data_IF_360440463372
#
_entry.id   IF_360440463372
#
_cell.length_a   1.000
_cell.length_b   1.000
_cell.length_c   1.000
_cell.angle_alpha   90.00
_cell.angle_beta   90.00
_cell.angle_gamma   90.00
#
_symmetry.space_group_name_H-M   'P 1'
#
loop_
_entity.id
_entity.type
_entity.pdbx_description
1 polymer ?
#
# COMPACT_ATOMS: atom_id res chain seq x y z
N UNK A 1 22.53 22.07 69.69
CA UNK A 1 21.60 22.59 69.03
C UNK A 1 21.42 22.04 67.66
N UNK A 2 19.66 22.42 68.13
CA UNK A 2 18.75 21.73 67.11
C UNK A 2 18.64 22.30 65.63
N UNK A 3 18.35 21.77 64.46
CA UNK A 3 17.56 21.84 63.21
C UNK A 3 17.30 21.06 62.52
N UNK A 4 16.53 19.73 63.18
CA UNK A 4 14.88 19.60 62.59
C UNK A 4 14.99 19.51 61.01
N UNK A 5 14.50 18.07 60.75
CA UNK A 5 13.72 17.93 60.01
C UNK A 5 12.38 17.77 59.49
N UNK A 6 11.65 17.97 58.49
CA UNK A 6 10.34 18.25 58.06
C UNK A 6 10.11 17.64 56.94
N UNK A 7 9.53 16.18 56.75
CA UNK A 7 8.65 15.13 55.65
C UNK A 7 7.48 16.09 55.92
N UNK A 8 6.69 15.91 54.61
CA UNK A 8 5.37 16.52 54.49
C UNK A 8 4.46 15.56 53.67
N UNK A 9 4.27 14.19 54.48
CA UNK A 9 3.25 13.37 53.68
C UNK A 9 1.97 13.93 53.03
N UNK A 10 1.60 13.72 51.80
CA UNK A 10 0.41 14.00 51.48
C UNK A 10 -0.32 12.53 51.08
N UNK A 11 -1.17 12.23 51.95
CA UNK A 11 -2.75 11.27 51.36
C UNK A 11 -2.66 10.92 50.24
N UNK A 12 -2.94 9.02 49.97
CA UNK A 12 -3.83 9.18 48.89
C UNK A 12 -5.40 8.73 49.45
N UNK A 13 -6.39 9.16 47.69
CA UNK A 13 -7.44 8.51 48.01
C UNK A 13 -7.96 7.50 46.95
N UNK A 14 -8.97 6.82 48.11
CA UNK A 14 -9.02 5.30 47.56
C UNK A 14 -10.28 5.56 46.43
N UNK A 15 -10.30 4.38 45.56
CA UNK A 15 -11.32 4.21 44.66
C UNK A 15 -12.62 3.88 45.17
N UNK A 16 -13.68 4.50 44.45
CA UNK A 16 -14.76 3.88 44.17
C UNK A 16 -16.17 4.79 43.86
N UNK A 17 -16.56 4.93 42.85
CA UNK A 17 -17.84 5.71 41.94
C UNK A 17 -17.95 5.52 40.77
N UNK A 18 -18.26 4.59 40.09
CA UNK A 18 -19.06 4.74 38.92
C UNK A 18 -19.81 5.20 38.46
N UNK A 19 -20.27 6.36 38.07
CA UNK A 19 -21.57 6.92 36.98
C UNK A 19 -21.07 7.74 35.82
N UNK A 20 -21.20 6.84 34.77
CA UNK A 20 -21.92 7.57 33.41
C UNK A 20 -21.60 9.10 32.96
N UNK A 21 -20.48 9.57 31.86
CA UNK A 21 -20.76 10.49 31.07
C UNK A 21 -19.78 9.50 29.57
N UNK A 22 -20.96 9.00 28.84
CA UNK A 22 -21.23 8.80 27.70
C UNK A 22 -21.26 10.15 27.24
N UNK A 23 -20.89 10.47 25.66
CA UNK A 23 -21.11 11.83 24.89
C UNK A 23 -22.77 11.36 24.40
N UNK A 24 -23.61 11.90 24.24
CA UNK A 24 -24.94 11.85 23.87
C UNK A 24 -24.58 11.79 22.13
N UNK A 25 -25.70 10.90 21.87
CA UNK A 25 -25.57 10.80 20.48
C UNK A 25 -25.90 11.57 19.48
N UNK A 26 -25.25 11.83 18.40
CA UNK A 26 -25.41 13.27 17.43
C UNK A 26 -27.26 12.73 16.98
N UNK A 27 -28.11 13.68 17.23
CA UNK A 27 -29.36 13.18 16.36
C UNK A 27 -29.46 13.42 14.51
N UNK A 28 -30.13 12.17 14.04
CA UNK A 28 -30.13 12.27 12.71
C UNK A 28 -30.91 13.10 11.98
N UNK A 29 -30.45 14.32 11.41
CA UNK A 29 -30.72 15.11 10.73
C UNK A 29 -30.98 14.26 9.06
N UNK A 30 -32.33 14.29 8.81
CA UNK A 30 -32.88 13.63 7.74
C UNK A 30 -32.74 14.78 6.56
N UNK A 31 -31.98 14.65 5.16
CA UNK A 31 -31.83 15.50 4.36
C UNK A 31 -32.39 14.65 3.11
N UNK A 32 -33.38 15.14 2.59
CA UNK A 32 -34.22 14.11 1.61
C UNK A 32 -33.35 14.40 0.39
N UNK A 33 -32.97 13.85 -0.05
CA UNK A 33 -32.18 14.29 -1.55
C UNK A 33 -32.88 14.86 -2.79
N UNK A 34 -32.49 15.66 -3.40
CA UNK A 34 -32.99 15.46 -4.36
C UNK A 34 -32.69 14.62 -5.77
N UNK A 35 -33.10 14.72 -7.21
CA UNK A 35 -33.26 13.63 -8.17
C UNK A 35 -32.39 13.80 -8.61
N UNK A 36 -31.68 12.83 -9.44
CA UNK A 36 -29.85 12.75 -10.09
C UNK A 36 -30.66 13.70 -11.62
N UNK A 37 -29.92 14.60 -11.81
CA UNK A 37 -29.46 14.80 -13.30
C UNK A 37 -28.32 14.31 -13.74
N UNK A 38 -28.97 13.69 -15.27
CA UNK A 38 -28.26 12.51 -15.69
C UNK A 38 -26.84 13.12 -16.10
N UNK A 39 -25.78 12.64 -15.58
CA UNK A 39 -24.21 12.76 -15.90
C UNK A 39 -23.61 11.75 -16.85
N UNK A 40 -23.45 11.95 -18.23
CA UNK A 40 -23.04 11.47 -19.69
C UNK A 40 -21.64 10.32 -18.77
N UNK A 41 -21.84 9.07 -19.29
CA UNK A 41 -20.45 8.03 -19.61
C UNK A 41 -19.72 8.36 -20.65
N UNK A 42 -18.50 9.07 -20.04
CA UNK A 42 -17.50 8.64 -20.89
C UNK A 42 -16.78 7.82 -20.18
N UNK A 43 -16.51 6.70 -20.84
CA UNK A 43 -15.69 5.52 -21.16
C UNK A 43 -14.46 5.36 -21.46
N UNK A 44 -13.55 5.91 -20.95
CA UNK A 44 -12.12 6.00 -21.57
C UNK A 44 -11.61 4.52 -20.53
N UNK A 45 -11.03 3.34 -21.56
CA UNK A 45 -10.21 2.17 -21.75
C UNK A 45 -8.88 2.40 -21.84
N UNK A 46 -8.22 1.65 -20.93
CA UNK A 46 -6.67 2.09 -20.41
C UNK A 46 -6.52 0.74 -21.08
N UNK A 47 -4.95 0.97 -21.37
CA UNK A 47 -4.29 -0.40 -22.18
C UNK A 47 -2.90 -0.21 -21.86
N UNK A 48 -2.39 -1.00 -21.15
CA UNK A 48 -1.12 -1.24 -20.43
C UNK A 48 0.10 -1.09 -21.03
N UNK A 49 1.52 -1.36 -20.39
CA UNK A 49 2.31 -1.29 -21.55
C UNK A 49 3.44 -2.59 -20.79
N UNK A 50 3.80 -2.97 -21.63
CA UNK A 50 5.00 -4.08 -21.31
C UNK A 50 6.39 -3.87 -21.73
N UNK A 51 7.14 -3.67 -20.67
CA UNK A 51 9.04 -3.66 -21.06
C UNK A 51 9.48 -4.72 -20.44
N UNK A 52 10.19 -5.48 -21.60
CA UNK A 52 11.26 -6.34 -21.04
C UNK A 52 12.72 -5.35 -21.23
N UNK A 53 13.32 -5.55 -19.95
CA UNK A 53 14.42 -4.56 -19.36
C UNK A 53 15.38 -4.77 -20.46
N UNK A 54 15.47 -5.24 -21.62
CA UNK A 54 16.48 -5.10 -22.65
C UNK A 54 16.48 -5.14 -24.28
N UNK A 55 16.51 -3.73 -24.70
CA UNK A 55 16.45 -3.63 -25.92
C UNK A 55 15.34 -2.66 -26.44
N UNK A 56 15.83 -1.73 -26.06
CA UNK A 56 14.81 -0.65 -27.07
C UNK A 56 15.35 -0.37 -28.08
N UNK A 57 14.26 -1.01 -29.06
CA UNK A 57 14.09 -1.17 -30.49
C UNK A 57 12.91 -0.39 -31.45
N UNK A 58 13.15 0.46 -31.48
CA UNK A 58 12.09 1.60 -32.27
C UNK A 58 12.27 1.72 -33.48
N UNK A 59 10.67 1.05 -34.34
CA UNK A 59 10.65 0.87 -35.79
C UNK A 59 9.03 1.08 -35.46
N UNK A 60 8.22 2.09 -36.51
CA UNK A 60 7.55 1.82 -37.28
C UNK A 60 5.96 1.59 -37.41
N UNK A 61 5.07 2.61 -37.08
CA UNK A 61 4.02 3.42 -37.61
C UNK A 61 2.62 2.22 -37.49
N UNK A 62 1.82 2.79 -36.36
CA UNK A 62 0.43 3.74 -37.08
C UNK A 62 -0.71 4.82 -36.20
N UNK A 63 -0.14 5.83 -37.08
CA UNK A 63 -1.19 6.93 -36.16
C UNK A 63 -2.72 6.62 -35.57
N UNK A 64 -3.07 6.48 -34.55
CA UNK A 64 -4.24 7.26 -34.34
C UNK A 64 -3.85 7.76 -32.59
N UNK A 65 -4.01 9.00 -32.34
CA UNK A 65 -4.52 9.69 -31.50
C UNK A 65 -5.19 9.57 -30.08
N UNK A 66 -4.14 9.01 -29.28
CA UNK A 66 -4.96 8.89 -27.77
C UNK A 66 -3.63 9.11 -26.31
N UNK A 67 -3.61 9.67 -25.61
CA UNK A 67 -2.87 10.45 -24.54
C UNK A 67 -2.10 9.11 -23.78
N UNK A 68 -1.46 8.19 -24.42
CA UNK A 68 -1.10 7.04 -23.85
C UNK A 68 0.54 7.32 -22.93
N UNK A 69 0.58 7.94 -22.17
CA UNK A 69 2.34 8.66 -21.68
C UNK A 69 2.20 8.36 -20.67
N UNK A 70 3.48 7.33 -20.32
CA UNK A 70 4.70 7.47 -19.37
C UNK A 70 4.24 9.04 -18.14
N UNK A 71 4.33 10.12 -18.73
CA UNK A 71 4.18 11.36 -17.93
C UNK A 71 2.72 11.30 -16.98
N UNK A 72 1.72 11.08 -17.32
CA UNK A 72 0.57 10.81 -17.04
C UNK A 72 0.45 9.74 -15.82
N UNK A 73 1.88 8.84 -15.91
CA UNK A 73 1.40 7.35 -14.76
C UNK A 73 2.21 8.14 -14.25
N UNK A 74 3.77 8.77 -14.29
CA UNK A 74 4.00 9.19 -14.03
C UNK A 74 3.52 10.35 -12.43
N UNK A 75 2.73 11.68 -13.32
CA UNK A 75 2.09 12.18 -12.77
C UNK A 75 0.90 11.75 -11.38
N UNK A 76 0.68 10.72 -11.69
CA UNK A 76 -0.18 10.36 -11.06
C UNK A 76 0.50 8.91 -9.76
N UNK A 77 1.35 8.81 -9.90
CA UNK A 77 2.22 7.55 -8.26
C UNK A 77 2.95 8.57 -7.63
N UNK A 78 4.09 9.53 -8.58
CA UNK A 78 4.94 10.72 -7.76
C UNK A 78 4.16 11.24 -6.74
N UNK A 79 5.22 10.83 -5.29
CA UNK A 79 4.84 11.67 -4.02
C UNK A 79 5.50 11.03 -3.14
N UNK A 80 4.76 11.80 -2.16
CA UNK A 80 4.86 11.04 -0.79
C UNK A 80 4.07 9.93 -0.23
N UNK A 81 3.83 8.88 -0.35
CA UNK A 81 2.92 7.97 0.35
C UNK A 81 2.80 7.49 1.85
N UNK A 82 2.20 7.61 2.72
CA UNK A 82 1.94 7.38 3.80
C UNK A 82 0.83 6.33 3.84
N UNK A 83 1.22 5.49 5.25
CA UNK A 83 0.06 4.21 5.42
C UNK A 83 0.64 3.10 6.34
N UNK A 84 0.10 2.08 6.08
CA UNK A 84 0.29 0.86 6.79
C UNK A 84 0.78 -0.31 5.87
N UNK A 85 1.79 -1.57 6.03
CA UNK A 85 2.58 -2.31 5.76
C UNK A 85 2.32 -3.65 6.68
N UNK A 86 1.66 -4.94 6.00
CA UNK A 86 1.46 -5.74 6.64
C UNK A 86 1.78 -7.25 5.91
N UNK A 87 2.72 -8.33 6.75
CA UNK A 87 3.10 -9.41 6.15
C UNK A 87 1.51 -10.87 6.80
N UNK A 88 1.70 -11.38 5.50
CA UNK A 88 0.65 -12.78 5.83
C UNK A 88 1.29 -14.03 4.83
N UNK A 89 0.69 -15.04 5.98
CA UNK A 89 1.32 -16.16 5.54
C UNK A 89 0.96 -16.52 3.98
N UNK A 90 1.03 -17.73 3.54
CA UNK A 90 0.05 -18.12 1.76
C UNK A 90 -1.11 -18.54 1.99
N UNK A 91 -1.94 -18.76 3.84
CA UNK A 91 -2.98 -18.81 3.41
C UNK A 91 -3.78 -17.62 3.80
N UNK A 92 -2.97 -16.52 4.15
CA UNK A 92 -3.94 -15.26 4.40
C UNK A 92 -3.90 -15.20 5.50
N UNK A 93 -3.02 -15.67 6.93
CA UNK A 93 -3.16 -15.37 8.21
C UNK A 93 -1.97 -14.06 8.47
N UNK A 94 -2.54 -13.23 9.49
CA UNK A 94 -1.47 -12.10 9.47
C UNK A 94 -0.55 -12.88 10.56
N UNK A 95 0.96 -11.96 10.13
CA UNK A 95 2.29 -12.40 10.95
C UNK A 95 2.32 -11.03 11.81
N UNK A 96 2.48 -11.61 12.92
CA UNK A 96 2.67 -10.69 13.97
C UNK A 96 4.01 -10.09 13.72
N UNK A 97 4.37 -8.85 14.25
CA UNK A 97 5.86 -8.22 14.57
C UNK A 97 6.41 -8.82 15.74
N UNK A 98 7.54 -8.68 15.55
CA UNK A 98 8.67 -9.81 16.37
C UNK A 98 8.78 -9.01 17.43
N UNK A 99 8.77 -9.86 18.46
CA UNK A 99 8.57 -8.95 20.38
C UNK A 99 9.88 -8.00 20.22
N UNK A 100 11.33 -8.00 19.56
CA UNK A 100 12.27 -7.42 19.00
C UNK A 100 12.15 -5.79 19.08
N UNK A 101 10.53 -5.49 18.34
CA UNK A 101 10.15 -4.24 17.52
C UNK A 101 9.46 -3.96 18.18
N UNK A 102 8.64 -4.32 19.21
CA UNK A 102 7.59 -3.65 19.55
C UNK A 102 7.30 -3.27 20.83
N UNK A 103 7.19 -2.52 21.48
CA UNK A 103 7.38 -1.48 22.85
C UNK A 103 6.44 -2.92 23.80
N UNK A 104 7.41 -2.71 25.33
CA UNK A 104 6.78 -3.56 26.06
C UNK A 104 4.84 -3.31 26.77
N UNK A 105 5.05 -2.10 26.47
CA UNK A 105 3.55 -1.85 27.09
C UNK A 105 2.48 -2.46 26.11
N UNK A 106 2.82 -2.52 24.79
CA UNK A 106 2.12 -3.66 24.33
C UNK A 106 1.65 -4.75 24.13
N UNK A 107 2.69 -5.74 25.28
CA UNK A 107 2.55 -6.87 25.83
C UNK A 107 1.62 -6.79 27.37
N UNK A 108 2.13 -5.63 28.09
CA UNK A 108 1.53 -5.59 29.14
C UNK A 108 0.04 -5.61 29.38
N UNK A 109 -0.56 -4.90 28.09
CA UNK A 109 -1.89 -4.56 27.90
C UNK A 109 -2.00 -5.94 26.74
N UNK A 110 -1.37 -6.80 26.57
CA UNK A 110 -2.55 -8.00 25.31
C UNK A 110 -2.19 -7.49 24.43
N UNK A 111 -1.81 -6.78 23.89
CA UNK A 111 -2.59 -5.96 22.45
C UNK A 111 -1.29 -6.71 21.66
N UNK A 112 -1.76 -7.29 20.39
CA UNK A 112 -0.61 -7.84 19.52
C UNK A 112 -0.44 -6.75 18.22
N UNK A 113 0.44 -6.64 17.67
CA UNK A 113 0.61 -5.36 16.62
C UNK A 113 1.39 -6.50 15.41
N UNK A 114 0.82 -6.26 14.38
CA UNK A 114 1.02 -6.15 13.08
C UNK A 114 1.31 -5.77 11.97
N UNK A 115 0.38 -4.83 11.68
CA UNK A 115 1.34 -3.53 11.03
C UNK A 115 2.16 -2.38 11.39
N UNK A 116 3.33 -2.36 10.31
CA UNK A 116 4.05 -1.37 10.07
C UNK A 116 3.38 0.01 9.43
N UNK A 117 4.01 1.16 10.31
CA UNK A 117 3.71 2.23 9.72
C UNK A 117 4.42 2.50 8.73
N UNK A 118 4.13 3.02 7.29
CA UNK A 118 4.91 3.46 6.42
C UNK A 118 5.23 4.33 5.83
N UNK A 119 5.77 4.64 5.04
CA UNK A 119 6.48 5.99 3.81
C UNK A 119 6.71 5.53 2.91
N UNK A 120 6.23 5.70 1.69
CA UNK A 120 6.70 5.11 0.86
C UNK A 120 6.97 6.40 -0.41
N UNK A 121 8.19 7.18 -0.09
CA UNK A 121 8.37 8.27 -1.24
C UNK A 121 8.64 7.51 -2.51
N UNK A 122 7.70 8.26 -3.70
CA UNK A 122 8.08 7.44 -4.91
C UNK A 122 7.75 8.17 -6.06
N UNK A 123 8.98 8.45 -7.10
CA UNK A 123 9.26 8.97 -8.11
C UNK A 123 9.16 8.44 -9.52
N UNK A 124 8.43 8.87 -10.43
CA UNK A 124 8.53 8.24 -11.62
C UNK A 124 8.97 9.68 -12.52
N UNK A 125 10.39 9.84 -13.25
CA UNK A 125 10.47 11.02 -13.92
C UNK A 125 9.57 11.29 -15.44
N UNK A 126 8.62 12.01 -15.33
CA UNK A 126 7.91 12.03 -16.80
C UNK A 126 8.95 12.18 -17.82
N UNK A 127 10.31 12.74 -17.99
CA UNK A 127 11.05 12.71 -19.25
C UNK A 127 11.96 11.45 -19.12
N UNK A 128 11.93 10.40 -18.59
CA UNK A 128 12.72 9.42 -18.62
C UNK A 128 11.53 7.96 -18.50
N UNK A 129 11.37 7.59 -19.41
CA UNK A 129 10.22 6.35 -19.39
C UNK A 129 11.09 5.40 -18.74
N UNK A 130 10.15 4.11 -17.92
CA UNK A 130 10.41 3.29 -17.26
C UNK A 130 11.24 4.07 -15.96
N UNK A 131 11.94 4.90 -15.87
CA UNK A 131 12.65 5.58 -14.61
C UNK A 131 11.57 5.86 -13.66
N UNK A 132 11.23 4.67 -12.65
CA UNK A 132 10.60 4.71 -11.11
C UNK A 132 11.36 4.20 -10.35
N UNK A 133 11.48 4.91 -9.13
CA UNK A 133 12.05 4.38 -7.86
C UNK A 133 11.17 5.05 -6.85
N UNK A 134 11.25 3.73 -5.42
CA UNK A 134 10.61 4.59 -4.19
C UNK A 134 11.63 3.97 -3.08
N UNK A 135 11.16 4.47 -2.07
CA UNK A 135 12.23 4.10 -0.92
C UNK A 135 11.01 3.68 -0.01
N UNK A 136 10.83 2.60 0.44
CA UNK A 136 10.09 1.99 1.63
C UNK A 136 10.31 1.92 3.11
N UNK A 137 10.08 2.71 3.75
CA UNK A 137 10.25 3.26 5.25
C UNK A 137 9.34 2.53 6.07
N UNK A 138 9.92 1.39 6.67
CA UNK A 138 9.09 0.92 8.33
C UNK A 138 9.84 2.07 9.55
N UNK A 139 8.30 2.01 10.07
CA UNK A 139 8.76 2.64 11.86
C UNK A 139 8.37 1.77 12.75
N UNK A 140 9.21 2.07 13.69
CA UNK A 140 8.52 1.39 14.86
C UNK A 140 7.63 1.89 15.32
N UNK A 141 6.50 0.88 15.90
CA UNK A 141 5.33 0.82 17.06
C UNK A 141 5.88 1.71 17.86
N UNK A 142 4.91 2.57 18.27
CA UNK A 142 5.45 4.05 19.40
C UNK A 142 4.11 3.59 20.31
N UNK A 143 4.06 3.93 21.68
CA UNK A 143 2.54 4.40 22.47
C UNK A 143 2.71 5.32 23.02
N UNK A 144 2.06 5.97 23.71
CA UNK A 144 1.95 7.59 24.44
C UNK A 144 2.05 8.75 23.34
N UNK A 145 2.84 9.99 24.03
CA UNK A 145 3.16 11.16 23.49
C UNK A 145 4.11 11.18 23.05
N UNK A 146 4.66 9.77 22.95
CA UNK A 146 5.88 9.36 21.81
C UNK A 146 5.93 9.31 20.36
N UNK A 147 4.25 9.25 20.94
CA UNK A 147 3.48 8.94 18.80
C UNK A 147 4.00 9.80 18.09
N UNK A 148 4.56 11.58 18.69
CA UNK A 148 5.21 12.15 17.68
C UNK A 148 6.73 12.29 17.17
N UNK A 149 7.71 11.36 17.52
CA UNK A 149 8.49 10.90 17.60
C UNK A 149 8.52 9.31 16.80
N UNK A 150 8.83 9.43 15.51
CA UNK A 150 8.68 8.36 14.10
C UNK A 150 10.25 7.99 14.17
N UNK A 151 10.36 6.40 14.75
CA UNK A 151 11.92 6.18 14.67
C UNK A 151 12.05 4.82 13.32
N UNK A 152 12.67 5.01 12.75
CA UNK A 152 12.90 4.46 11.32
C UNK A 152 13.90 2.50 11.35
N UNK A 153 12.84 1.76 11.16
CA UNK A 153 13.56 0.17 11.63
C UNK A 153 14.36 0.30 10.39
N UNK A 154 13.66 0.06 9.35
CA UNK A 154 14.11 -0.23 8.02
C UNK A 154 13.31 0.86 6.85
N UNK A 155 14.95 1.01 5.92
CA UNK A 155 14.73 1.54 4.70
C UNK A 155 15.11 1.21 3.54
N UNK A 156 14.39 0.03 2.28
CA UNK A 156 14.63 -0.60 1.11
C UNK A 156 14.29 0.28 0.20
N UNK A 157 14.82 0.32 -0.97
CA UNK A 157 14.94 1.20 -2.11
C UNK A 157 14.52 -0.14 -2.92
N UNK A 158 13.96 0.51 -3.99
CA UNK A 158 13.56 -0.05 -5.46
C UNK A 158 13.63 0.53 -6.56
N UNK A 159 14.02 0.12 -7.36
CA UNK A 159 14.17 0.81 -9.13
C UNK A 159 14.11 0.27 -9.92
N UNK A 160 12.47 0.18 -10.84
CA UNK A 160 12.23 -0.71 -11.85
C UNK A 160 13.24 -1.14 -12.90
N UNK A 161 14.21 -0.42 -13.38
CA UNK A 161 15.71 -0.89 -14.10
C UNK A 161 16.32 -2.26 -13.61
N UNK A 162 15.90 -2.71 -11.95
CA UNK A 162 16.33 -3.88 -11.36
C UNK A 162 15.04 -5.05 -11.48
N UNK A 163 13.95 -4.73 -11.90
CA UNK A 163 12.89 -5.65 -12.03
C UNK A 163 13.50 -6.45 -13.43
N UNK A 164 13.50 -7.82 -13.21
CA UNK A 164 13.10 -8.46 -14.14
C UNK A 164 12.03 -8.31 -15.21
N UNK A 165 11.04 -8.22 -14.86
CA UNK A 165 9.64 -7.53 -15.87
C UNK A 165 8.93 -5.88 -14.87
N UNK A 166 8.49 -4.98 -15.85
CA UNK A 166 7.51 -4.26 -15.72
C UNK A 166 6.84 -3.57 -16.21
N UNK A 167 5.29 -3.14 -15.91
CA UNK A 167 4.28 -3.05 -16.61
C UNK A 167 3.16 -1.75 -16.09
N UNK A 168 3.12 -0.77 -16.15
CA UNK A 168 2.26 0.32 -15.66
C UNK A 168 1.08 0.61 -16.86
N UNK A 169 -0.02 0.99 -16.42
CA UNK A 169 -1.06 2.18 -16.87
C UNK A 169 -0.90 3.53 -16.50
N UNK A 170 -1.67 4.22 -17.62
CA UNK A 170 -1.51 6.23 -17.28
C UNK A 170 -2.26 5.99 -16.25
N UNK A 171 -3.40 5.32 -15.59
CA UNK A 171 -3.85 5.19 -14.06
C UNK A 171 -3.23 5.09 -12.25
N UNK A 172 -1.72 5.02 -12.71
CA UNK A 172 -0.79 5.34 -12.24
C UNK A 172 -0.48 4.30 -11.38
N UNK A 173 -1.63 2.77 -11.91
CA UNK A 173 -0.99 1.48 -11.53
C UNK A 173 -0.08 0.74 -11.99
N UNK A 174 0.66 -0.11 -11.14
CA UNK A 174 2.04 -1.07 -12.07
C UNK A 174 2.14 -2.41 -11.62
N UNK A 175 2.56 -3.01 -12.06
CA UNK A 175 3.37 -4.38 -11.47
C UNK A 175 4.82 -4.74 -12.08
N UNK A 176 5.66 -5.35 -11.33
CA UNK A 176 6.86 -5.54 -10.98
C UNK A 176 7.20 -6.48 -10.62
N UNK A 177 7.92 -7.27 -10.97
CA UNK A 177 8.41 -8.55 -10.90
C UNK A 177 10.40 -8.85 -10.35
N UNK A 178 10.79 -8.73 -9.41
CA UNK A 178 11.92 -8.70 -8.75
C UNK A 178 12.54 -9.86 -8.25
N UNK A 179 13.61 -10.24 -8.78
CA UNK A 179 14.30 -11.45 -8.28
C UNK A 179 14.94 -11.05 -7.07
N UNK A 180 14.90 -12.27 -6.09
CA UNK A 180 15.27 -11.99 -4.37
C UNK A 180 16.26 -13.10 -4.25
N UNK A 181 17.46 -12.98 -4.15
CA UNK A 181 18.32 -13.62 -3.57
C UNK A 181 18.99 -14.81 -4.82
N UNK A 182 20.14 -15.54 -4.48
CA UNK A 182 20.55 -16.43 -5.36
C UNK A 182 20.07 -17.40 -5.37
N UNK A 183 18.56 -17.77 -5.00
CA UNK A 183 17.72 -18.87 -5.41
C UNK A 183 16.78 -18.21 -6.01
N UNK A 184 15.92 -19.26 -6.54
CA UNK A 184 15.06 -18.77 -7.93
C UNK A 184 13.52 -18.49 -6.99
N UNK A 185 13.40 -17.50 -6.70
CA UNK A 185 12.46 -16.31 -5.27
C UNK A 185 12.04 -15.53 -6.21
N UNK A 186 10.73 -14.96 -6.30
CA UNK A 186 10.29 -13.72 -7.32
C UNK A 186 9.82 -12.86 -6.54
N UNK A 187 9.74 -11.65 -6.47
CA UNK A 187 9.00 -10.93 -5.68
C UNK A 187 7.86 -10.54 -6.49
N UNK A 188 6.76 -10.35 -6.76
CA UNK A 188 5.96 -9.77 -7.78
C UNK A 188 4.57 -8.65 -6.85
N UNK A 189 5.01 -7.58 -7.32
CA UNK A 189 4.45 -6.23 -6.95
C UNK A 189 3.52 -5.72 -7.37
N UNK A 190 2.11 -5.83 -6.90
CA UNK A 190 0.96 -5.44 -7.71
C UNK A 190 0.60 -3.52 -7.33
N UNK A 191 1.12 -2.75 -8.10
CA UNK A 191 0.56 -1.38 -7.24
C UNK A 191 -0.98 -1.13 -8.29
N UNK A 192 -1.97 -1.05 -7.05
CA UNK A 192 -3.48 -0.54 -7.64
C UNK A 192 -4.01 1.21 -7.22
N UNK A 193 -3.42 2.08 -8.36
CA UNK A 193 -3.90 3.23 -7.66
C UNK A 193 -5.91 2.96 -7.29
N UNK A 194 -6.58 3.75 -6.57
CA UNK A 194 -8.18 3.64 -7.00
C UNK A 194 -8.27 4.41 -8.30
N UNK A 195 -9.22 4.11 -8.43
CA UNK A 195 -9.60 4.76 -10.13
C UNK A 195 -9.89 5.89 -9.91
N UNK A 196 -11.31 5.91 -8.89
CA UNK A 196 -11.49 7.42 -7.98
C UNK A 196 -11.12 8.01 -7.49
N UNK A 197 -10.23 7.65 -6.65
CA UNK A 197 -9.33 8.41 -5.67
C UNK A 197 -7.60 8.36 -5.90
N UNK A 198 -7.50 9.28 -6.43
CA UNK A 198 -5.89 9.21 -6.60
C UNK A 198 -4.60 9.23 -6.01
N UNK A 199 -5.72 9.78 -4.39
CA UNK A 199 -4.63 10.01 -3.24
C UNK A 199 -4.77 8.44 -2.19
N UNK A 200 -5.60 7.35 -3.15
CA UNK A 200 -4.99 6.27 -2.34
C UNK A 200 -4.59 4.77 -3.05
N UNK A 201 -3.49 4.36 -2.82
CA UNK A 201 -3.53 2.89 -3.48
C UNK A 201 -2.98 2.19 -2.84
N UNK A 202 -3.17 0.84 -2.70
CA UNK A 202 -2.96 -0.65 -2.59
C UNK A 202 -1.55 -1.25 -2.94
N UNK A 203 -0.63 -1.96 -2.18
CA UNK A 203 0.43 -2.29 -3.36
C UNK A 203 0.41 -3.59 -2.27
N UNK A 204 0.45 -5.03 -3.04
CA UNK A 204 0.50 -6.33 -3.38
C UNK A 204 1.38 -7.24 -3.57
N UNK A 205 2.52 -7.42 -2.57
CA UNK A 205 3.74 -8.12 -2.69
C UNK A 205 3.39 -9.84 -2.16
N UNK A 206 3.41 -10.44 -3.64
CA UNK A 206 3.98 -11.86 -3.31
C UNK A 206 5.25 -12.41 -3.51
N UNK A 207 5.30 -13.25 -2.79
CA UNK A 207 7.03 -13.99 -2.33
C UNK A 207 6.48 -15.36 -3.23
N UNK A 208 6.92 -15.68 -4.43
CA UNK A 208 6.92 -16.01 -4.80
C UNK A 208 8.53 -17.88 -5.39
N UNK A 209 8.09 -18.77 -4.47
CA UNK A 209 9.07 -20.07 -5.01
C UNK A 209 9.47 -20.92 -6.36
N UNK A 210 9.91 -20.13 -7.56
CA UNK A 210 10.06 -20.64 -8.14
C UNK A 210 10.95 -21.90 -8.67
N UNK A 211 10.54 -22.88 -8.36
CA UNK A 211 10.81 -24.68 -7.99
C UNK A 211 10.52 -24.99 -9.20
N UNK A 212 10.68 -26.84 -9.49
CA UNK A 212 9.67 -27.35 -9.93
C UNK A 212 8.02 -26.60 -10.72
N UNK A 213 7.70 -26.52 -9.54
CA UNK A 213 6.30 -25.76 -9.34
C UNK A 213 6.48 -24.64 -9.02
N UNK A 214 5.32 -23.62 -9.01
CA UNK A 214 5.80 -22.21 -8.28
C UNK A 214 5.00 -22.11 -6.95
N UNK A 215 5.36 -21.88 -5.55
CA UNK A 215 4.68 -22.22 -4.89
C UNK A 215 4.79 -20.47 -3.92
N UNK A 216 3.67 -20.14 -3.37
CA UNK A 216 3.53 -18.84 -2.65
C UNK A 216 3.92 -18.64 -1.32
N UNK A 217 5.00 -18.07 -0.97
CA UNK A 217 5.70 -17.99 0.20
C UNK A 217 5.22 -17.82 1.14
N UNK A 218 4.93 -15.87 0.55
CA UNK A 218 3.82 -15.18 1.49
C UNK A 218 3.48 -13.99 0.72
N UNK A 219 2.39 -13.32 1.66
CA UNK A 219 2.37 -11.83 0.92
C UNK A 219 2.54 -10.37 1.85
N UNK A 220 2.96 -9.52 1.14
CA UNK A 220 3.25 -8.38 2.11
C UNK A 220 1.88 -7.46 1.19
N UNK A 221 0.79 -6.88 2.30
CA UNK A 221 0.35 -5.98 1.69
C UNK A 221 0.26 -4.45 2.43
N UNK A 222 0.35 -3.58 1.59
CA UNK A 222 0.19 -1.70 1.82
C UNK A 222 -0.84 -1.25 1.33
N UNK A 223 -1.42 -0.54 2.47
CA UNK A 223 -2.67 0.41 2.41
C UNK A 223 -1.97 1.95 2.36
N UNK A 224 -1.92 2.37 1.64
CA UNK A 224 -1.29 3.80 1.42
C UNK A 224 -2.02 5.30 1.41
N UNK A 225 -1.51 5.94 1.34
CA UNK A 225 -2.81 7.66 1.29
C UNK A 225 -1.53 8.49 0.68
N UNK A 226 -1.85 9.06 -0.05
CA UNK A 226 -0.96 10.28 -0.90
C UNK A 226 -0.65 11.67 0.05
N UNK A 227 0.19 11.84 0.73
CA UNK A 227 0.94 12.74 2.01
C UNK A 227 1.26 13.81 1.49
N UNK A 228 1.40 13.92 -0.33
CA UNK A 228 2.01 15.71 -0.58
C UNK A 228 3.12 14.79 -1.81
N UNK A 229 3.43 16.07 -2.69
CA UNK A 229 4.59 15.92 -3.49
C UNK A 229 5.71 15.44 -3.31
N UNK A 230 6.61 14.95 -4.03
CA UNK A 230 7.78 13.93 -3.88
C UNK A 230 8.91 15.21 -3.06
N UNK A 231 9.26 14.64 -1.67
CA UNK A 231 10.47 15.42 -1.40
C UNK A 231 11.37 14.14 -0.82
N UNK A 232 11.89 13.38 -1.51
CA UNK A 232 12.61 12.12 -0.74
C UNK A 232 12.66 11.82 0.46
N UNK A 233 11.37 11.78 1.18
CA UNK A 233 11.16 11.65 2.54
C UNK A 233 12.09 12.56 3.62
N UNK A 234 12.21 13.53 2.99
CA UNK A 234 12.72 14.57 4.36
C UNK A 234 11.89 14.30 5.40
N UNK A 235 10.41 14.68 5.23
CA UNK A 235 9.71 14.45 6.30
C UNK A 235 9.05 13.52 6.62
N UNK A 236 9.37 12.59 7.95
CA UNK A 236 8.36 11.38 8.31
C UNK A 236 7.54 11.66 9.14
N UNK A 237 6.01 11.29 8.53
CA UNK A 237 4.90 11.45 8.80
C UNK A 237 4.38 11.34 10.37
N UNK A 238 4.27 12.23 11.07
CA UNK A 238 3.95 12.22 12.29
C UNK A 238 2.76 11.17 12.36
N UNK A 239 2.08 10.92 13.77
CA UNK A 239 1.09 10.11 14.14
C UNK A 239 -0.56 10.10 13.33
N UNK A 240 -0.65 11.27 12.41
CA UNK A 240 -1.78 11.60 11.41
C UNK A 240 -1.86 10.96 10.48
N UNK A 241 -1.66 9.54 10.33
CA UNK A 241 -1.88 8.89 8.99
C UNK A 241 -3.59 8.74 8.99
N UNK A 242 -4.47 9.30 8.00
CA UNK A 242 -5.96 9.30 8.25
C UNK A 242 -6.29 7.82 8.05
N UNK A 243 -5.68 6.86 7.41
CA UNK A 243 -5.87 4.85 7.66
C UNK A 243 -5.68 4.49 9.05
N UNK A 244 -6.19 3.70 9.06
CA UNK A 244 -6.14 2.34 10.00
C UNK A 244 -5.29 1.12 10.47
N UNK A 245 -4.51 0.60 11.14
CA UNK A 245 -4.07 -1.02 10.70
C UNK A 245 -5.06 -1.24 10.70
N UNK A 246 -4.57 -2.57 9.58
CA UNK A 246 -5.71 -3.30 8.83
C UNK A 246 -5.49 -5.11 8.97
N UNK A 247 -4.41 -5.42 9.68
CA UNK A 247 -4.00 -6.95 9.34
C UNK A 247 -4.52 -7.31 10.46
N UNK A 248 -4.94 -7.11 11.09
CA UNK A 248 -6.12 -8.01 12.16
C UNK A 248 -7.65 -7.53 12.13
N UNK A 249 -7.77 -6.62 11.26
CA UNK A 249 -9.45 -6.27 10.28
C UNK A 249 -10.49 -7.54 10.18
N UNK A 250 -11.65 -6.51 10.14
CA UNK A 250 -12.53 -7.76 9.53
C UNK A 250 -12.06 -8.20 8.30
N UNK A 251 -12.06 -9.84 7.56
CA UNK A 251 -11.95 -10.09 6.70
C UNK A 251 -13.06 -10.24 5.50
N UNK A 252 -12.78 -9.52 4.61
CA UNK A 252 -14.03 -9.69 3.24
C UNK A 252 -14.32 -11.13 3.08
N UNK A 253 -15.41 -11.12 3.71
CA UNK A 253 -16.52 -12.35 3.48
C UNK A 253 -16.30 -12.93 2.05
N UNK A 254 -15.90 -14.79 1.68
CA UNK A 254 -16.05 -14.82 0.53
C UNK A 254 -17.03 -14.81 -0.35
N UNK A 255 -18.50 -14.71 0.56
CA UNK A 255 -19.81 -14.64 -0.24
C UNK A 255 -19.80 -13.66 -1.29
N UNK A 256 -18.82 -12.04 -0.86
CA UNK A 256 -18.77 -10.69 -1.27
C UNK A 256 -18.26 -10.95 -2.39
N UNK A 257 -17.13 -12.14 -2.79
CA UNK A 257 -16.12 -11.83 -3.63
C UNK A 257 -16.81 -13.11 -4.88
N UNK A 258 -17.90 -13.87 -4.62
CA UNK A 258 -18.23 -14.99 -5.04
C UNK A 258 -19.02 -13.84 -6.00
N UNK A 259 -18.88 -14.36 -7.57
CA UNK A 259 -19.96 -13.70 -8.70
C UNK A 259 -20.11 -13.76 -9.83
N UNK A 260 -20.65 -13.45 -10.74
CA UNK A 260 -20.22 -13.19 -12.11
C UNK A 260 -19.34 -11.65 -12.19
N UNK A 261 -18.38 -11.68 -12.51
CA UNK A 261 -17.19 -10.68 -12.58
C UNK A 261 -17.35 -10.01 -14.25
N UNK A 262 -17.44 -8.88 -14.85
CA UNK A 262 -17.50 -8.38 -16.06
C UNK A 262 -16.17 -7.55 -15.58
N UNK A 263 -15.42 -7.35 -16.84
CA UNK A 263 -14.75 -6.05 -17.27
C UNK A 263 -14.74 -5.10 -18.15
N UNK A 264 -14.99 -4.10 -18.39
CA UNK A 264 -14.95 -3.43 -19.76
C UNK A 264 -13.48 -3.25 -20.04
N UNK A 265 -12.97 -3.05 -19.74
CA UNK A 265 -11.06 -3.99 -20.29
C UNK A 265 -10.21 -4.59 -19.59
N UNK A 266 -10.01 -5.55 -20.29
CA UNK A 266 -9.00 -6.56 -19.72
C UNK A 266 -7.28 -5.87 -20.07
N UNK A 267 -6.88 -6.44 -19.67
CA UNK A 267 -5.55 -6.14 -20.35
C UNK A 267 -4.41 -6.54 -19.30
N UNK A 268 -3.33 -7.15 -20.47
CA UNK A 268 -1.89 -7.98 -19.67
C UNK A 268 -0.92 -7.76 -20.63
N UNK A 269 -0.01 -7.75 -19.54
CA UNK A 269 1.64 -7.36 -19.97
C UNK A 269 2.40 -8.66 -20.07
N UNK A 270 2.85 -8.92 -21.30
CA UNK A 270 3.31 -10.53 -21.81
C UNK A 270 4.89 -9.63 -21.46
N UNK A 271 5.19 -10.41 -21.16
CA UNK A 271 6.86 -10.64 -20.88
C UNK A 271 7.47 -12.01 -21.24
N UNK A 272 8.37 -11.60 -22.17
CA UNK A 272 8.59 -13.24 -22.41
C UNK A 272 10.55 -12.67 -22.96
N UNK A 273 11.26 -13.75 -22.67
CA UNK A 273 12.38 -13.48 -22.71
C UNK A 273 13.10 -14.61 -24.27
N UNK A 274 13.42 -13.78 -25.16
CA UNK A 274 13.35 -14.87 -26.54
C UNK A 274 14.18 -16.44 -26.50
N UNK A 275 14.17 -16.25 -25.05
CA UNK A 275 15.08 -18.06 -25.41
C UNK A 275 14.42 -19.07 -23.65
N UNK A 276 13.30 -18.92 -24.05
CA UNK A 276 12.64 -20.47 -22.77
C UNK A 276 10.91 -20.18 -23.50
N UNK A 277 10.38 -21.42 -23.34
CA UNK A 277 9.25 -21.47 -23.62
C UNK A 277 8.36 -21.59 -22.19
N UNK A 278 8.88 -21.42 -21.13
CA UNK A 278 8.70 -21.12 -19.71
C UNK A 278 7.81 -19.50 -19.89
N UNK A 279 6.75 -19.01 -20.46
CA UNK A 279 6.31 -17.57 -20.43
C UNK A 279 5.81 -17.42 -19.46
N UNK A 280 6.25 -15.93 -18.65
CA UNK A 280 5.23 -15.60 -17.57
C UNK A 280 4.82 -14.60 -17.66
N UNK A 281 2.97 -15.10 -18.37
CA UNK A 281 2.44 -13.94 -17.90
C UNK A 281 1.88 -13.48 -16.60
N UNK A 282 1.82 -12.02 -16.69
CA UNK A 282 1.72 -11.00 -15.56
C UNK A 282 0.77 -10.73 -15.88
N UNK A 283 -0.46 -10.63 -15.52
CA UNK A 283 -2.01 -10.25 -15.75
C UNK A 283 -2.07 -9.17 -15.10
N UNK A 284 -2.62 -7.56 -15.02
CA UNK A 284 -3.07 -6.52 -14.60
C UNK A 284 -4.64 -6.61 -14.83
N UNK A 285 -5.07 -6.96 -13.72
CA UNK A 285 -6.57 -6.83 -13.95
C UNK A 285 -7.33 -5.55 -12.87
N UNK A 286 -7.71 -4.64 -13.71
CA UNK A 286 -7.91 -3.37 -12.79
C UNK A 286 -9.47 -4.05 -13.01
N UNK A 287 -10.46 -4.00 -11.71
CA UNK A 287 -11.77 -4.45 -12.16
C UNK A 287 -12.48 -2.64 -11.90
N UNK A 288 -12.80 -2.28 -13.10
CA UNK A 288 -13.58 -1.12 -12.62
C UNK A 288 -15.18 -0.98 -12.52
N UNK A 289 -15.42 -0.23 -11.94
CA UNK A 289 -17.24 -0.17 -11.75
C UNK A 289 -18.04 -1.01 -10.65
N UNK A 290 -17.98 -1.07 -9.28
CA UNK A 290 -19.35 -2.02 -9.18
C UNK A 290 -20.57 -1.11 -9.88
N UNK A 291 -21.79 -2.08 -9.70
CA UNK A 291 -22.85 -1.44 -9.60
C UNK A 291 -23.93 -3.12 -9.04
N UNK A 292 -24.61 -2.38 -8.18
CA UNK A 292 -25.52 -3.26 -6.79
C UNK A 292 -26.81 -3.30 -7.92
#
# INVERSE_FOLDING_TARGET
>A
MHLLSMQRLLTIPSSASYRGLLPPPAAARTFKSPPPLGLRKLTESFTPHAVSPTTVATDGSSTASQPDSWAEFAARLSGEWDGFGAEFTAAGDPVELPENVVPEAYRDWGVQVFDWQTQCPTLADPAAPCDLHYRLVRLLPTVGCEADAATVHTSHHRHASSASAFAYSAGGSYVAAWPKGPAPVLEVEHCVVHPDNREVRVRLVQTVALAKEARLRGVKVFSEQWYGPYRNGEQLGGCAVREAAFAAGEKLAVSDVLGQWQSDAASAARFSDELDPEMVSISLCTIANFSF
#
